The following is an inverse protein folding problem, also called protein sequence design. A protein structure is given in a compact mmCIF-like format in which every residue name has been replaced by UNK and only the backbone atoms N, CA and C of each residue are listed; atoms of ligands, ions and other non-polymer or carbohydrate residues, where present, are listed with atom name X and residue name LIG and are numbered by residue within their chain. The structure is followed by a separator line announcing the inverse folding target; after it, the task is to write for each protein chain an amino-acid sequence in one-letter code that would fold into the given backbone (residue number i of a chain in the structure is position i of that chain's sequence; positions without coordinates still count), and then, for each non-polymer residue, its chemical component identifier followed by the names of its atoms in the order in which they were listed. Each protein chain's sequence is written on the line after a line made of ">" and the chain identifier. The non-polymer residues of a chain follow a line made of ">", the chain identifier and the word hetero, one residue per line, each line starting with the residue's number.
data_IF_236894940191
#
_entry.id   IF_236894940191
#
_cell.length_a   1.000
_cell.length_b   1.000
_cell.length_c   1.000
_cell.angle_alpha   90.00
_cell.angle_beta   90.00
_cell.angle_gamma   90.00
#
_symmetry.space_group_name_H-M   'P 1'
#
loop_
_entity.id
_entity.type
_entity.pdbx_description
1 polymer ?
#
# COMPACT_ATOMS: atom_id res chain seq x y z
N UNK A 1 -15.18 -11.53 -0.38
CA UNK A 1 -15.33 -10.68 -1.06
C UNK A 1 -15.87 -10.85 -2.63
N UNK A 2 -15.47 -11.33 -3.16
CA UNK A 2 -15.82 -12.27 -4.78
C UNK A 2 -16.90 -12.46 -4.62
N UNK A 3 -17.20 -13.58 -3.69
CA UNK A 3 -18.74 -14.03 -3.77
C UNK A 3 -19.90 -13.40 -2.73
N UNK A 4 -19.54 -11.61 -2.81
CA UNK A 4 -20.78 -10.53 -1.96
C UNK A 4 -20.73 -9.83 -2.66
N UNK A 5 -19.28 -9.41 -4.44
CA UNK A 5 -19.60 -8.84 -5.46
C UNK A 5 -20.08 -10.07 -6.64
N UNK A 6 -20.52 -10.80 -6.31
CA UNK A 6 -20.94 -11.89 -7.44
C UNK A 6 -22.48 -11.27 -7.50
N UNK A 7 -22.83 -11.42 -5.82
CA UNK A 7 -24.59 -11.19 -5.67
C UNK A 7 -24.60 -9.84 -4.96
N UNK A 8 -23.72 -8.99 -5.82
CA UNK A 8 -24.09 -7.18 -5.04
C UNK A 8 -25.13 -6.72 -6.74
N UNK A 9 -26.58 -6.18 -6.31
CA UNK A 9 -27.44 -5.91 -6.98
C UNK A 9 -27.39 -4.24 -7.53
N UNK A 10 -26.44 -3.59 -6.65
CA UNK A 10 -26.49 -2.04 -6.11
C UNK A 10 -26.39 -2.22 -5.00
N UNK A 11 -26.14 -0.56 -4.35
CA UNK A 11 -25.55 0.08 -2.83
C UNK A 11 -24.47 0.32 -3.10
N UNK A 12 -24.03 0.89 -1.76
CA UNK A 12 -22.77 1.52 -1.40
C UNK A 12 -21.38 0.46 -1.15
N UNK A 13 -20.48 0.64 -2.20
CA UNK A 13 -19.15 -0.02 -1.89
C UNK A 13 -18.31 0.66 -1.43
N UNK A 14 -17.52 0.19 -0.44
CA UNK A 14 -16.20 1.32 0.70
C UNK A 14 -15.26 0.73 0.33
N UNK A 15 -14.26 1.50 -0.10
CA UNK A 15 -13.11 0.84 0.07
C UNK A 15 -12.15 1.61 1.73
N UNK A 16 -11.79 0.88 2.56
CA UNK A 16 -11.17 1.91 3.48
C UNK A 16 -9.67 1.07 3.81
N UNK A 17 -8.97 2.23 3.91
CA UNK A 17 -7.44 2.12 4.16
C UNK A 17 -7.25 2.27 6.01
N UNK A 18 -7.40 1.74 6.96
CA UNK A 18 -7.10 1.87 8.44
C UNK A 18 -5.77 3.18 8.59
N UNK A 19 -4.84 2.84 8.28
CA UNK A 19 -3.79 3.66 8.59
C UNK A 19 -3.43 3.79 7.68
N UNK A 20 -2.00 4.75 7.17
CA UNK A 20 -0.76 5.37 5.94
C UNK A 20 0.04 4.36 5.76
N UNK A 21 0.36 3.28 6.51
CA UNK A 21 1.26 2.23 6.48
C UNK A 21 1.01 0.88 6.05
N UNK A 22 0.48 1.02 4.73
CA UNK A 22 0.12 0.25 4.14
C UNK A 22 0.53 -1.50 3.05
N UNK A 23 0.80 -2.21 2.67
CA UNK A 23 1.71 -3.21 1.61
C UNK A 23 0.93 -2.33 0.31
N UNK A 24 1.65 -2.14 -0.98
CA UNK A 24 1.15 -1.89 -2.25
C UNK A 24 0.37 -0.47 -2.01
N UNK A 25 0.91 0.77 -2.07
CA UNK A 25 0.21 1.83 -2.18
C UNK A 25 -0.82 2.15 -3.05
N UNK A 26 -0.68 1.73 -4.06
CA UNK A 26 -1.55 1.78 -5.09
C UNK A 26 -3.02 0.86 -5.17
N UNK A 27 -2.86 0.05 -4.14
CA UNK A 27 -3.82 -0.99 -4.18
C UNK A 27 -5.43 -0.81 -3.83
N UNK A 28 -5.50 0.74 -3.05
CA UNK A 28 -6.64 1.08 -2.61
C UNK A 28 -7.26 1.84 -3.65
N UNK A 29 -6.92 2.45 -4.04
CA UNK A 29 -7.54 3.47 -5.41
C UNK A 29 -7.40 2.24 -6.62
N UNK A 30 -6.55 1.74 -6.94
CA UNK A 30 -6.93 0.06 -7.95
C UNK A 30 -7.93 -0.10 -7.67
N UNK A 31 -8.31 -1.00 -6.36
CA UNK A 31 -9.56 -1.18 -5.67
C UNK A 31 -10.66 -0.82 -6.36
N UNK A 32 -11.07 0.78 -5.60
CA UNK A 32 -11.94 1.13 -5.80
C UNK A 32 -11.78 1.33 -7.42
N UNK A 33 -11.14 2.18 -8.39
CA UNK A 33 -11.34 1.91 -10.00
C UNK A 33 -12.08 0.23 -10.38
N UNK A 34 -11.65 -0.55 -10.08
CA UNK A 34 -11.74 -1.79 -10.45
C UNK A 34 -13.37 -2.17 -10.25
N UNK A 35 -13.06 -2.14 -8.63
CA UNK A 35 -14.71 -2.12 -8.32
C UNK A 35 -15.79 -1.10 -8.96
N UNK A 36 -15.60 -0.34 -9.38
CA UNK A 36 -16.70 0.50 -10.38
C UNK A 36 -17.00 0.13 -11.61
N UNK A 37 -15.68 -0.36 -12.01
CA UNK A 37 -15.72 -1.04 -13.53
C UNK A 37 -16.28 -2.31 -13.24
N UNK A 38 -16.45 -3.16 -12.50
CA UNK A 38 -16.87 -4.35 -12.16
C UNK A 38 -18.47 -4.36 -11.88
N UNK A 39 -18.63 -3.09 -11.04
CA UNK A 39 -20.40 -3.01 -10.90
C UNK A 39 -20.82 -2.47 -12.42
N UNK A 40 -20.43 -1.23 -12.94
CA UNK A 40 -20.67 -0.89 -14.54
C UNK A 40 -20.59 -2.46 -15.56
N UNK A 41 -19.84 -3.36 -15.64
CA UNK A 41 -19.90 -4.66 -16.45
C UNK A 41 -20.94 -4.78 -16.07
N UNK A 42 -21.47 -5.60 -14.48
CA UNK A 42 -22.45 -6.19 -14.76
C UNK A 42 -24.27 -5.26 -14.38
N UNK A 43 -23.94 -3.86 -15.83
CA UNK A 43 -25.33 -3.53 -15.47
C UNK A 43 -25.49 -2.88 -14.32
N UNK A 44 -24.64 -2.76 -12.90
CA UNK A 44 -25.48 -2.27 -11.62
C UNK A 44 -24.48 -0.69 -11.35
N UNK A 45 -23.81 -0.40 -12.18
CA UNK A 45 -23.22 1.12 -12.20
C UNK A 45 -24.25 2.12 -11.60
N UNK A 46 -25.35 2.17 -12.55
CA UNK A 46 -26.60 3.26 -12.79
C UNK A 46 -26.66 3.43 -10.80
N UNK A 47 -26.60 2.38 -9.83
CA UNK A 47 -27.32 2.27 -8.56
C UNK A 47 -26.07 2.20 -8.02
N UNK A 48 -24.91 1.84 -8.25
CA UNK A 48 -23.69 1.77 -7.19
C UNK A 48 -22.93 3.03 -7.28
N UNK A 49 -22.93 3.44 -5.95
CA UNK A 49 -21.81 4.31 -5.68
C UNK A 49 -20.51 3.67 -4.80
N UNK A 50 -19.28 4.46 -5.63
CA UNK A 50 -18.19 3.51 -4.69
C UNK A 50 -17.23 4.52 -4.35
N UNK A 51 -16.88 4.68 -3.06
CA UNK A 51 -16.48 5.69 -1.57
C UNK A 51 -14.49 5.04 -1.62
N UNK A 52 -13.89 5.78 -1.56
CA UNK A 52 -12.58 5.65 -0.63
C UNK A 52 -12.23 6.53 0.73
N UNK A 53 -12.12 5.82 1.61
CA UNK A 53 -11.86 6.81 2.54
C UNK A 53 -10.88 5.90 2.87
N UNK A 54 -9.66 7.34 3.14
CA UNK A 54 -8.06 7.33 3.60
C UNK A 54 -7.84 7.87 4.82
N UNK A 55 -6.48 7.69 5.65
CA UNK A 55 -6.65 7.98 6.53
C UNK A 55 -5.17 9.32 6.31
N UNK A 56 -5.00 8.96 5.25
CA UNK A 56 -3.52 9.40 4.56
C UNK A 56 -4.24 11.14 3.86
N UNK A 57 -3.83 12.27 4.12
CA UNK A 57 -4.08 13.65 3.28
C UNK A 57 -4.20 13.44 1.89
N UNK A 58 -3.46 12.24 1.44
CA UNK A 58 -3.48 12.07 -0.08
C UNK A 58 -2.92 10.65 -0.52
N UNK A 59 -3.32 10.27 -2.05
CA UNK A 59 -2.99 9.04 -2.39
C UNK A 59 -1.17 9.50 -2.80
N UNK A 60 -0.56 8.31 -1.88
CA UNK A 60 0.76 7.73 -2.44
C UNK A 60 1.99 8.96 -1.70
N UNK A 61 1.77 9.41 -0.54
CA UNK A 61 2.22 10.80 -0.59
C UNK A 61 3.94 10.99 -0.23
N UNK A 62 4.43 9.77 -1.00
CA UNK A 62 6.18 9.07 -0.94
C UNK A 62 5.93 9.53 -2.29
N UNK A 63 5.28 9.48 -3.64
CA UNK A 63 5.60 10.11 -4.63
C UNK A 63 5.63 11.19 -5.08
N UNK A 64 5.61 12.00 -4.01
CA UNK A 64 5.13 13.92 -4.34
C UNK A 64 3.84 14.21 -4.47
N UNK A 65 3.91 15.31 -4.64
CA UNK A 65 2.62 16.32 -4.69
C UNK A 65 1.86 15.99 -6.21
N UNK A 66 3.03 16.00 -7.21
CA UNK A 66 2.12 15.41 -8.55
C UNK A 66 1.44 14.69 -8.83
N UNK A 67 2.68 13.43 -8.51
CA UNK A 67 1.31 12.26 -8.74
C UNK A 67 0.70 11.70 -7.78
N UNK A 68 0.42 12.37 -6.47
CA UNK A 68 -0.67 12.02 -5.66
C UNK A 68 -1.63 13.16 -6.41
N UNK A 69 -1.58 13.88 -6.57
CA UNK A 69 -2.40 14.70 -7.44
C UNK A 69 -3.22 13.93 -8.34
N UNK A 70 -2.39 13.34 -9.30
CA UNK A 70 -2.98 12.73 -10.76
C UNK A 70 -3.65 11.72 -10.28
N UNK A 71 -3.14 10.57 -9.56
CA UNK A 71 -4.32 9.61 -8.82
C UNK A 71 -5.15 9.77 -8.17
N UNK A 72 -5.25 11.26 -7.43
CA UNK A 72 -7.03 11.72 -7.40
C UNK A 72 -7.40 11.72 -8.08
N UNK A 73 -6.88 12.49 -9.16
CA UNK A 73 -7.80 12.87 -9.98
C UNK A 73 -8.57 11.39 -11.80
N UNK A 74 -7.53 10.45 -11.25
CA UNK A 74 -7.84 9.65 -11.84
C UNK A 74 -9.31 8.29 -11.34
N UNK A 75 -9.02 8.75 -10.03
CA UNK A 75 -10.11 8.03 -9.04
C UNK A 75 -11.57 8.93 -9.42
N UNK A 76 -11.70 10.19 -8.82
CA UNK A 76 -12.39 10.89 -9.15
C UNK A 76 -12.97 11.47 -10.19
N UNK A 77 -12.12 11.66 -11.58
CA UNK A 77 -12.32 11.39 -12.36
C UNK A 77 -13.81 10.36 -12.73
N UNK A 78 -13.40 8.99 -12.79
CA UNK A 78 -14.50 7.74 -12.78
C UNK A 78 -15.62 8.00 -11.62
N UNK A 79 -15.61 9.12 -10.95
CA UNK A 79 -17.61 9.48 -10.48
C UNK A 79 -17.29 8.55 -8.78
N UNK A 80 -15.90 8.38 -8.47
CA UNK A 80 -15.55 7.67 -7.54
C UNK A 80 -15.40 8.85 -6.22
N UNK A 81 -16.32 8.48 -4.79
CA UNK A 81 -16.08 9.83 -3.84
C UNK A 81 -14.39 9.85 -3.24
N UNK A 82 -13.57 10.29 -2.79
CA UNK A 82 -11.88 10.36 -2.41
C UNK A 82 -12.29 11.10 -1.22
N UNK A 83 -12.24 10.70 0.22
CA UNK A 83 -12.36 11.20 1.19
C UNK A 83 -10.93 11.02 2.30
N UNK A 84 -9.97 11.83 2.03
CA UNK A 84 -8.94 11.68 3.17
C UNK A 84 -8.83 12.27 4.09
N UNK A 85 -8.05 12.27 5.54
CA UNK A 85 -8.19 12.34 6.43
C UNK A 85 -9.05 11.69 7.13
N UNK A 86 -9.85 10.54 6.89
CA UNK A 86 -10.56 9.48 7.68
C UNK A 86 -9.81 8.32 8.77
N UNK A 87 -9.48 8.82 9.64
CA UNK A 87 -8.92 7.86 9.96
C UNK A 87 -10.42 6.93 11.34
N UNK A 88 -9.80 5.47 11.24
CA UNK A 88 -10.96 4.92 11.17
C UNK A 88 -10.75 4.87 12.44
N UNK A 89 -12.01 4.53 13.26
CA UNK A 89 -11.74 4.40 14.83
C UNK A 89 -12.98 3.14 14.87
N UNK A 90 -13.65 2.91 14.54
CA UNK A 90 -14.61 1.58 14.59
C UNK A 90 -15.18 1.28 12.95
N UNK A 91 -15.33 0.14 13.16
CA UNK A 91 -16.35 -0.91 12.00
C UNK A 91 -17.29 -1.70 12.66
N UNK A 92 -18.79 -1.14 12.62
CA UNK A 92 -19.80 -2.10 13.07
C UNK A 92 -20.43 -3.05 11.49
N UNK A 93 -20.18 -4.50 11.75
CA UNK A 93 -20.68 -5.05 10.86
C UNK A 93 -21.88 -5.83 10.19
N UNK A 94 -22.48 -5.32 11.82
CA UNK A 94 -24.22 -5.86 11.79
C UNK A 94 -25.08 -4.69 11.52
N UNK A 95 -24.64 -3.22 11.91
CA UNK A 95 -25.14 -1.72 11.24
C UNK A 95 -24.72 -1.92 9.99
N UNK A 96 -22.96 -2.38 9.35
CA UNK A 96 -22.78 -1.82 8.13
C UNK A 96 -22.24 -0.07 8.34
N UNK A 97 -21.55 0.16 9.28
CA UNK A 97 -21.29 1.18 9.45
C UNK A 97 -19.76 1.39 10.06
N UNK A 98 -19.31 3.00 9.96
CA UNK A 98 -17.89 2.85 9.47
C UNK A 98 -18.35 4.29 10.27
N UNK A 99 -17.31 4.51 11.28
CA UNK A 99 -17.22 5.70 12.43
C UNK A 99 -15.63 6.20 12.37
N UNK A 100 -15.26 7.66 12.18
CA UNK A 100 -13.70 8.27 11.72
C UNK A 100 -13.83 9.27 13.04
N UNK A 101 -12.39 9.39 13.34
CA UNK A 101 -11.63 10.21 14.12
C UNK A 101 -12.17 12.13 13.89
N UNK A 102 -12.74 12.30 13.24
CA UNK A 102 -13.43 13.65 12.87
C UNK A 102 -14.88 13.60 13.08
N UNK A 103 -15.52 12.38 13.83
CA UNK A 103 -16.83 12.48 13.99
C UNK A 103 -17.59 12.21 12.62
N UNK A 104 -17.15 11.73 11.43
CA UNK A 104 -17.82 11.62 10.51
C UNK A 104 -18.28 10.04 10.70
N UNK A 105 -19.86 9.58 10.16
CA UNK A 105 -19.86 8.09 9.46
C UNK A 105 -19.91 8.13 8.58
N UNK A 106 -20.11 6.75 7.66
CA UNK A 106 -20.42 6.25 6.95
C UNK A 106 -20.97 4.63 6.74
N UNK A 107 -21.96 4.29 5.88
CA UNK A 107 -22.68 3.49 5.44
C UNK A 107 -22.40 2.71 4.44
N UNK A 108 -22.17 1.52 4.59
CA UNK A 108 -21.44 0.34 3.46
C UNK A 108 -22.69 -0.70 2.98
N UNK A 109 -22.59 -1.41 1.69
CA UNK A 109 -23.06 -2.24 1.66
C UNK A 109 -22.11 -3.53 1.41
N UNK A 110 -21.12 -2.80 1.08
CA UNK A 110 -19.58 -4.24 0.32
C UNK A 110 -18.90 -3.67 1.46
N UNK A 111 -17.85 -3.84 2.23
CA UNK A 111 -16.57 -2.87 2.80
C UNK A 111 -15.28 -4.19 1.98
N UNK A 112 -14.53 -3.07 1.44
CA UNK A 112 -13.13 -3.76 1.25
C UNK A 112 -11.74 -2.83 2.07
N UNK A 113 -11.94 -3.89 3.04
CA UNK A 113 -10.91 -2.80 4.11
C UNK A 113 -9.54 -3.34 3.92
N UNK A 114 -8.56 -2.14 3.80
CA UNK A 114 -7.01 -2.53 4.37
C UNK A 114 -6.38 -2.15 5.91
N UNK A 115 -6.71 -3.37 6.39
CA UNK A 115 -6.25 -3.64 7.95
C UNK A 115 -4.59 -3.01 8.25
N UNK A 116 -4.45 -2.64 9.77
CA UNK A 116 -3.56 -2.11 9.93
C UNK A 116 -2.56 -3.34 9.57
N UNK A 117 -0.99 -3.53 9.25
CA UNK A 117 -0.39 -4.17 8.62
C UNK A 117 0.47 -4.61 10.23
N UNK A 118 1.08 -5.62 10.27
CA UNK A 118 1.64 -6.17 11.14
C UNK A 118 2.61 -6.95 10.66
N UNK A 119 3.81 -7.48 10.88
CA UNK A 119 4.92 -8.60 11.05
C UNK A 119 4.32 -9.34 11.41
N UNK A 120 4.83 -10.77 10.19
CA UNK A 120 3.69 -11.77 10.94
C UNK A 120 4.37 -12.59 12.26
N UNK A 121 4.11 -13.66 13.04
CA UNK A 121 4.52 -13.39 14.46
C UNK A 121 5.81 -14.53 14.43
N UNK A 122 6.23 -15.44 13.49
CA UNK A 122 7.69 -15.59 13.22
C UNK A 122 8.54 -14.44 13.61
N UNK A 123 8.40 -13.01 12.45
CA UNK A 123 9.58 -12.19 13.07
C UNK A 123 9.86 -11.54 14.20
N UNK A 124 7.90 -11.61 14.61
CA UNK A 124 7.57 -10.27 16.04
C UNK A 124 8.13 -11.26 16.91
N UNK A 125 8.29 -12.08 17.02
CA UNK A 125 8.89 -13.21 18.27
C UNK A 125 10.54 -14.03 18.16
N UNK A 126 11.28 -13.31 17.14
CA UNK A 126 12.45 -13.51 16.24
C UNK A 126 13.91 -12.40 17.08
N UNK A 127 12.68 -11.89 17.67
CA UNK A 127 13.53 -10.27 18.62
C UNK A 127 14.41 -9.58 17.42
N UNK A 128 14.16 -9.76 16.23
CA UNK A 128 14.81 -8.86 15.20
C UNK A 128 13.84 -7.49 15.08
N UNK A 129 12.51 -7.68 15.22
CA UNK A 129 12.12 -6.20 15.09
C UNK A 129 12.17 -5.11 16.20
N UNK A 130 12.06 -3.84 16.00
CA UNK A 130 12.54 -3.06 17.28
C UNK A 130 10.75 -2.29 17.77
N UNK A 131 11.05 -1.49 18.07
CA UNK A 131 9.66 -0.58 18.34
C UNK A 131 9.07 -0.18 17.55
N UNK A 132 8.98 0.03 16.34
CA UNK A 132 8.42 0.15 15.20
C UNK A 132 7.24 -0.81 14.85
N UNK A 133 7.73 -2.40 15.21
CA UNK A 133 7.29 -3.27 14.59
C UNK A 133 7.53 -3.68 13.14
N UNK A 134 8.85 -3.35 13.10
CA UNK A 134 9.55 -3.54 11.80
C UNK A 134 10.82 -4.28 12.01
N UNK A 135 11.57 -4.92 10.87
CA UNK A 135 12.86 -5.25 11.07
C UNK A 135 13.90 -4.14 10.49
N UNK A 136 14.75 -3.25 12.05
CA UNK A 136 15.62 -1.85 10.75
C UNK A 136 16.59 -2.66 10.20
N UNK A 137 17.25 -2.22 9.74
CA UNK A 137 17.96 -2.77 8.49
C UNK A 137 18.82 -1.62 8.08
N UNK A 138 19.90 -1.75 7.75
CA UNK A 138 20.93 -0.62 6.76
C UNK A 138 20.12 -0.67 5.96
N UNK A 139 20.18 1.01 5.09
CA UNK A 139 19.11 1.27 4.28
C UNK A 139 19.65 1.22 2.62
N UNK A 140 21.32 0.64 2.42
CA UNK A 140 21.81 0.12 1.27
C UNK A 140 22.05 -0.98 0.95
N UNK A 141 22.70 -2.12 2.33
CA UNK A 141 23.11 -3.07 2.19
C UNK A 141 22.19 -4.24 2.81
N UNK A 142 21.20 -3.80 3.99
CA UNK A 142 20.23 -4.86 3.92
C UNK A 142 20.05 -5.46 5.30
N UNK A 143 21.63 -5.31 5.74
CA UNK A 143 21.82 -6.20 7.10
C UNK A 143 21.53 -5.35 7.87
N UNK A 144 20.93 -6.15 9.05
CA UNK A 144 20.11 -6.10 10.35
C UNK A 144 21.44 -5.88 11.54
N UNK A 145 21.08 -6.17 12.55
CA UNK A 145 21.56 -5.80 13.95
C UNK A 145 22.60 -6.90 14.19
N UNK A 146 22.14 -8.54 13.37
CA UNK A 146 22.92 -8.99 13.92
C UNK A 146 23.80 -9.85 12.27
N UNK A 147 25.11 -10.11 12.89
CA UNK A 147 26.10 -9.99 11.48
C UNK A 147 25.52 -11.55 10.62
N UNK A 148 25.61 -11.30 9.40
CA UNK A 148 25.17 -12.46 8.55
C UNK A 148 23.88 -12.53 8.30
N UNK A 149 22.89 -12.04 8.74
CA UNK A 149 21.50 -11.73 8.71
C UNK A 149 20.60 -10.81 8.20
N UNK A 150 20.28 -10.64 7.20
CA UNK A 150 19.46 -9.89 6.34
C UNK A 150 18.23 -10.06 6.37
N UNK A 151 17.59 -8.77 5.73
CA UNK A 151 15.95 -8.41 5.71
C UNK A 151 16.05 -7.83 4.84
N UNK A 152 15.08 -8.08 3.90
CA UNK A 152 14.16 -7.46 2.91
C UNK A 152 12.87 -7.62 2.64
N UNK A 153 12.22 -6.77 2.24
CA UNK A 153 10.97 -6.27 1.81
C UNK A 153 9.99 -6.07 2.85
N UNK A 154 8.47 -6.04 2.85
CA UNK A 154 7.56 -5.74 3.41
C UNK A 154 8.07 -5.57 5.36
N UNK A 155 8.78 -6.31 5.52
CA UNK A 155 9.15 -6.76 7.01
C UNK A 155 10.38 -5.82 7.76
N UNK A 156 10.58 -5.14 6.43
CA UNK A 156 11.96 -3.85 6.80
C UNK A 156 11.15 -2.69 7.36
N UNK A 157 11.94 -1.82 8.29
CA UNK A 157 11.66 -0.50 8.59
C UNK A 157 12.71 0.56 8.24
N UNK A 158 12.27 0.45 6.50
CA UNK A 158 13.44 1.70 6.17
C UNK A 158 12.64 3.26 6.53
N UNK A 159 13.25 4.17 6.65
CA UNK A 159 12.84 5.86 6.71
C UNK A 159 13.83 6.56 5.76
N UNK A 160 12.52 6.75 4.49
CA UNK A 160 13.34 7.90 3.42
C UNK A 160 13.54 8.99 4.57
N UNK A 161 14.49 10.23 3.61
CA UNK A 161 15.23 11.20 4.01
C UNK A 161 13.90 12.31 4.77
N UNK A 162 12.59 12.36 4.25
CA UNK A 162 11.43 12.96 4.20
C UNK A 162 10.88 12.40 5.65
N UNK A 163 11.29 11.11 6.28
CA UNK A 163 10.84 10.56 7.64
C UNK A 163 9.63 10.11 7.63
N UNK A 164 9.47 9.48 6.45
CA UNK A 164 8.30 8.32 6.20
C UNK A 164 8.86 6.79 5.83
N UNK A 165 8.01 5.64 5.94
CA UNK A 165 8.39 4.79 5.46
C UNK A 165 8.58 4.06 4.06
N UNK A 166 9.44 3.76 3.54
CA UNK A 166 9.61 3.28 2.17
C UNK A 166 8.41 2.01 2.17
N UNK A 167 7.85 2.26 0.97
CA UNK A 167 6.64 1.83 0.62
C UNK A 167 7.06 0.44 0.73
N UNK A 168 6.02 -0.35 1.21
CA UNK A 168 5.40 -1.84 1.03
C UNK A 168 4.94 -2.19 -0.54
N UNK A 169 5.89 -2.42 -1.14
CA UNK A 169 5.95 -2.63 -2.57
C UNK A 169 6.67 -3.90 -3.59
N UNK A 170 6.42 -4.54 -3.99
CA UNK A 170 7.23 -5.56 -4.78
C UNK A 170 8.43 -5.71 -5.16
N UNK A 171 8.32 -4.31 -6.01
CA UNK A 171 9.36 -3.62 -6.63
C UNK A 171 10.64 -2.99 -5.85
N UNK A 172 10.45 -2.82 -4.56
CA UNK A 172 11.50 -2.60 -3.84
C UNK A 172 12.08 -3.66 -3.23
N UNK A 173 11.49 -5.01 -2.87
CA UNK A 173 11.69 -6.33 -2.62
C UNK A 173 12.80 -7.23 -3.27
N UNK A 174 12.15 -6.88 -4.86
CA UNK A 174 13.10 -7.40 -5.68
C UNK A 174 14.63 -6.67 -5.74
N UNK A 175 14.59 -5.32 -5.62
CA UNK A 175 16.29 -4.21 -5.92
C UNK A 175 16.32 -4.78 -4.34
N UNK A 176 16.08 -5.07 -3.52
CA UNK A 176 16.47 -5.47 -2.04
C UNK A 176 17.06 -6.48 -1.75
N UNK A 177 16.39 -7.50 -2.79
CA UNK A 177 17.01 -9.01 -3.10
C UNK A 177 18.05 -9.04 -4.08
N UNK A 178 18.22 -8.73 -4.84
CA UNK A 178 19.09 -8.54 -5.58
C UNK A 178 20.49 -8.04 -5.15
N UNK A 179 20.16 -7.25 -4.62
CA UNK A 179 21.67 -6.55 -3.21
C UNK A 179 22.14 -7.08 -2.41
N UNK A 180 21.63 -7.85 -2.24
CA UNK A 180 21.74 -9.00 -0.69
C UNK A 180 22.17 -10.10 -1.44
N UNK A 181 21.88 -10.86 -2.14
CA UNK A 181 22.25 -11.88 -3.36
C UNK A 181 23.64 -11.32 -3.66
N UNK A 182 24.07 -10.49 -4.36
CA UNK A 182 24.89 -10.19 -4.71
C UNK A 182 26.46 -9.95 -3.71
N UNK A 183 26.08 -9.34 -2.54
CA UNK A 183 26.73 -9.01 -1.32
C UNK A 183 27.31 -10.03 -0.83
N UNK A 184 26.01 -11.30 -0.50
CA UNK A 184 26.51 -12.74 0.09
C UNK A 184 27.48 -13.29 -1.03
N UNK A 185 27.06 -13.35 -2.32
CA UNK A 185 28.34 -13.83 -2.93
C UNK A 185 28.98 -13.65 -3.05
N UNK A 186 29.86 -12.09 -3.37
CA UNK A 186 30.70 -11.49 -2.57
C UNK A 186 31.55 -11.80 -1.43
N UNK A 187 30.65 -12.38 -0.45
CA UNK A 187 31.35 -13.06 0.77
C UNK A 187 31.62 -14.19 0.91
N UNK A 188 31.31 -14.99 0.09
CA UNK A 188 31.26 -16.26 -0.28
C UNK A 188 32.98 -16.56 -0.96
N UNK A 189 32.51 -15.46 -2.02
CA UNK A 189 33.62 -15.87 -3.42
C UNK A 189 34.53 -15.12 -3.39
N UNK A 190 34.76 -13.49 -2.23
CA UNK A 190 36.05 -13.22 -2.50
C UNK A 190 35.45 -11.87 -4.16
N UNK A 191 34.61 -12.05 -4.74
CA UNK A 191 34.59 -11.67 -6.19
C UNK A 191 33.49 -10.65 -6.29
N UNK A 192 33.43 -9.96 -7.45
CA UNK A 192 32.56 -8.75 -7.54
C UNK A 192 32.76 -7.72 -7.08
N UNK A 193 31.97 -6.59 -6.99
CA UNK A 193 31.94 -5.32 -6.32
C UNK A 193 30.63 -5.38 -5.56
N UNK A 194 30.49 -4.84 -4.11
CA UNK A 194 29.58 -4.48 -3.18
C UNK A 194 28.36 -4.02 -3.97
N UNK A 195 27.19 -4.44 -3.44
CA UNK A 195 25.87 -3.66 -4.01
C UNK A 195 25.18 -2.89 -3.28
N UNK A 196 24.87 -2.16 -3.98
CA UNK A 196 23.74 -0.31 -2.59
C UNK A 196 22.59 -1.00 -3.21
N UNK A 197 21.13 -0.87 -2.48
CA UNK A 197 19.96 -0.37 -2.85
C UNK A 197 19.96 1.21 -2.64
N UNK A 198 19.53 1.27 -4.13
CA UNK A 198 19.62 2.83 -4.43
C UNK A 198 18.03 3.48 -3.63
N UNK A 199 16.94 2.72 -3.82
CA UNK A 199 15.93 2.99 -3.22
C UNK A 199 14.57 3.50 -4.83
N UNK A 200 15.41 3.11 -5.74
CA UNK A 200 14.39 3.85 -7.11
C UNK A 200 13.70 2.28 -7.23
N UNK A 201 12.00 2.63 -7.71
CA UNK A 201 11.20 1.87 -7.71
C UNK A 201 9.96 2.22 -8.46
N UNK A 202 9.25 1.86 -9.05
CA UNK A 202 7.71 1.87 -10.17
C UNK A 202 7.17 0.84 -10.52
N UNK A 203 5.78 1.66 -9.86
CA UNK A 203 4.55 0.70 -9.88
C UNK A 203 3.58 0.43 -11.23
N UNK A 204 2.73 0.07 -11.87
CA UNK A 204 1.77 0.20 -12.37
C UNK A 204 0.67 0.48 -11.75
N UNK A 205 -0.47 1.44 -11.70
CA UNK A 205 -1.56 1.77 -11.35
C UNK A 205 -2.86 1.39 -12.21
N UNK A 206 -3.26 -0.07 -11.87
CA UNK A 206 -4.42 -0.54 -12.74
C UNK A 206 -5.90 0.36 -12.85
N UNK A 207 -6.14 0.76 -13.88
CA UNK A 207 -7.07 2.46 -13.83
C UNK A 207 -8.28 1.81 -14.32
N UNK A 208 -8.64 0.35 -14.51
CA UNK A 208 -9.91 -0.42 -15.18
C UNK A 208 -9.54 0.11 -17.21
N UNK A 209 -10.59 -0.84 -17.39
CA UNK A 209 -10.74 -0.68 -19.33
C UNK A 209 -9.50 -1.23 -19.63
N UNK A 210 -8.77 -2.28 -18.99
CA UNK A 210 -7.31 -2.63 -19.44
C UNK A 210 -6.53 -1.57 -19.58
N UNK A 211 -6.45 -0.41 -18.78
CA UNK A 211 -5.38 0.58 -19.08
C UNK A 211 -4.83 0.58 -17.52
N UNK A 212 -3.72 1.00 -17.76
CA UNK A 212 -2.72 1.03 -16.30
C UNK A 212 -1.86 2.60 -16.67
N UNK A 213 -1.51 3.02 -15.47
CA UNK A 213 -0.92 4.69 -15.03
C UNK A 213 0.33 4.07 -14.60
N UNK A 214 1.34 4.52 -14.77
CA UNK A 214 2.83 4.45 -14.15
C UNK A 214 2.68 5.57 -13.18
N UNK A 215 3.00 4.95 -11.65
CA UNK A 215 3.70 5.96 -10.55
C UNK A 215 5.07 5.50 -9.89
N UNK A 216 5.91 6.12 -10.17
CA UNK A 216 6.97 5.87 -9.63
C UNK A 216 8.12 6.96 -8.92
N UNK A 217 8.73 6.97 -8.65
CA UNK A 217 10.16 7.81 -8.23
C UNK A 217 11.36 7.90 -8.72
N UNK A 218 11.26 8.40 -9.90
CA UNK A 218 12.62 8.58 -10.11
C UNK A 218 13.49 9.47 -8.93
N UNK A 219 14.48 8.50 -8.61
CA UNK A 219 15.31 8.95 -7.41
C UNK A 219 14.61 9.48 -6.07
N UNK A 220 14.20 8.40 -5.81
CA UNK A 220 13.90 8.00 -3.90
C UNK A 220 15.08 8.65 -3.21
N UNK A 221 15.18 9.73 -2.72
CA UNK A 221 16.07 10.47 -2.11
C UNK A 221 16.30 9.66 -0.61
N UNK A 222 16.70 7.68 -0.85
CA UNK A 222 16.73 6.84 0.13
C UNK A 222 18.10 7.72 1.20
#
# INVERSE_FOLDING_TARGET
>A
LRDTLENFDGGKIVVLTATPAYKCPAAPYEAAMLLNEQANKRGVGDRTRVDLYAAEPGPMGVTGPEVSAGVRQMVEGQGIGFHPEHQVTAVDSEARRISFSNGIEADFDVLAYVPPHRAPSVVRDSGLIDESGWIPVDRNTLDTRFPGVYAIGDITGILLKMGKPLPMAGVFAEGQAEVVARNIAREITGKGDPASFDGNGGCFIEVGGGKAGRAGTDNADC
#
